data_IF_476679141369
#
_entry.id   IF_476679141369
#
_cell.length_a   1.000
_cell.length_b   1.000
_cell.length_c   1.000
_cell.angle_alpha   90.00
_cell.angle_beta   90.00
_cell.angle_gamma   90.00
#
_symmetry.space_group_name_H-M   'P 1'
#
loop_
_entity.id
_entity.type
_entity.pdbx_description
1 polymer ?
#
# COMPACT_ATOMS: atom_id res chain seq x y z
N UNK A 1 5.39 18.62 -6.16
CA UNK A 1 5.87 19.21 -6.23
C UNK A 1 7.48 19.28 -5.22
N UNK A 2 8.76 19.46 -5.10
CA UNK A 2 9.91 18.88 -4.82
C UNK A 2 9.75 18.59 -3.06
N UNK A 3 8.85 20.03 -2.57
CA UNK A 3 8.55 20.12 -1.35
C UNK A 3 7.59 18.55 -0.97
N UNK A 4 6.82 18.73 -1.58
CA UNK A 4 5.82 17.13 -1.12
C UNK A 4 6.88 15.89 -0.76
N UNK A 5 8.07 15.77 -1.56
CA UNK A 5 8.19 14.90 -2.05
C UNK A 5 9.57 14.70 -0.44
N UNK A 6 10.44 15.68 -0.76
CA UNK A 6 10.93 15.38 0.94
C UNK A 6 10.74 15.80 2.23
N UNK A 7 9.33 16.24 1.91
CA UNK A 7 8.42 16.09 3.44
C UNK A 7 7.85 14.50 3.55
N UNK A 8 7.62 13.91 2.57
CA UNK A 8 7.11 12.97 2.29
C UNK A 8 8.42 11.79 2.84
N UNK A 9 9.78 12.22 2.30
CA UNK A 9 10.65 11.10 2.77
C UNK A 9 11.03 11.56 3.60
N UNK A 10 11.37 12.64 4.81
CA UNK A 10 11.27 12.98 6.00
C UNK A 10 10.38 12.12 6.47
N UNK A 11 9.56 12.40 7.01
CA UNK A 11 8.30 11.73 7.63
C UNK A 11 8.72 10.18 7.26
N UNK A 12 8.85 9.54 6.37
CA UNK A 12 9.05 8.00 6.14
C UNK A 12 10.50 8.03 6.77
N UNK A 13 11.36 8.65 6.69
CA UNK A 13 12.42 8.05 7.08
C UNK A 13 12.05 8.25 8.92
N UNK A 14 11.52 9.16 9.39
CA UNK A 14 10.83 9.11 11.10
C UNK A 14 10.11 8.00 11.23
N UNK A 15 9.50 8.00 10.46
CA UNK A 15 8.29 6.37 11.49
C UNK A 15 9.25 5.32 11.15
N UNK A 16 10.36 5.43 10.10
CA UNK A 16 11.53 3.99 9.91
C UNK A 16 12.40 3.81 11.11
N UNK A 17 12.50 5.19 11.22
CA UNK A 17 13.64 5.12 12.44
C UNK A 17 13.16 5.24 13.95
N UNK A 18 12.57 5.62 14.20
CA UNK A 18 11.35 5.44 15.45
C UNK A 18 10.52 4.32 16.16
N UNK A 19 9.84 4.13 15.37
CA UNK A 19 8.59 3.02 15.70
C UNK A 19 9.71 1.68 15.61
N UNK A 20 9.49 1.32 17.32
CA UNK A 20 10.01 -0.29 17.34
C UNK A 20 10.07 -1.39 16.78
N UNK A 21 8.48 -1.36 15.76
CA UNK A 21 7.94 -2.51 15.05
C UNK A 21 8.97 -2.71 13.39
N UNK A 22 9.45 -0.99 13.46
CA UNK A 22 9.95 -1.40 12.19
C UNK A 22 11.58 -1.71 11.94
N UNK A 23 12.10 -1.33 12.96
CA UNK A 23 13.46 -1.77 13.53
C UNK A 23 14.39 -2.78 12.74
N UNK A 24 13.82 -4.22 12.15
CA UNK A 24 14.26 -4.90 11.83
C UNK A 24 14.01 -5.33 9.70
N UNK A 25 13.67 -3.60 9.37
CA UNK A 25 13.15 -3.67 8.20
C UNK A 25 14.46 -3.12 7.46
N UNK A 26 14.91 -3.84 6.50
CA UNK A 26 16.26 -3.31 5.93
C UNK A 26 15.61 -2.15 4.98
N UNK A 27 16.83 -1.37 4.33
CA UNK A 27 17.01 -0.35 4.00
C UNK A 27 16.13 0.00 2.43
N UNK A 28 16.36 -1.51 1.42
CA UNK A 28 15.63 -1.93 0.29
C UNK A 28 14.43 -2.12 0.25
N UNK A 29 13.70 -2.64 1.79
CA UNK A 29 12.40 -2.80 1.75
C UNK A 29 11.53 -1.67 2.05
N UNK A 30 12.41 -0.50 3.18
CA UNK A 30 11.99 0.52 3.69
C UNK A 30 11.71 1.46 2.33
N UNK A 31 12.61 1.38 1.24
CA UNK A 31 12.48 2.23 -0.48
C UNK A 31 11.78 1.45 -1.23
N UNK A 32 11.22 -0.26 -0.92
CA UNK A 32 9.85 -0.25 -1.70
C UNK A 32 8.60 -0.19 -1.22
N UNK A 33 8.45 -0.29 0.60
CA UNK A 33 7.02 -1.01 1.29
C UNK A 33 6.82 0.24 1.67
N UNK A 34 7.64 1.19 2.58
CA UNK A 34 7.50 2.37 3.31
C UNK A 34 7.48 3.76 2.70
N UNK A 35 8.58 3.76 1.74
CA UNK A 35 9.29 5.07 1.40
C UNK A 35 8.30 5.89 0.27
N UNK A 36 7.37 4.57 -0.72
CA UNK A 36 6.46 5.67 -1.43
C UNK A 36 5.42 6.44 -1.15
N UNK A 37 5.07 7.49 -2.26
CA UNK A 37 4.35 8.20 -1.80
C UNK A 37 2.59 8.46 -2.20
N UNK A 38 3.10 6.76 -3.02
CA UNK A 38 1.22 6.54 -3.70
C UNK A 38 1.63 4.97 -3.52
N UNK A 39 -0.44 4.76 -3.56
CA UNK A 39 -0.44 3.27 -2.92
C UNK A 39 -0.46 2.48 -4.45
N UNK A 40 -1.05 2.98 -5.95
CA UNK A 40 -1.43 3.05 -6.92
C UNK A 40 -1.30 4.23 -8.13
N UNK A 41 -2.66 4.15 -8.88
CA UNK A 41 -1.82 5.69 -9.50
C UNK A 41 -2.94 6.70 -9.58
N UNK A 42 -3.90 6.94 -7.86
CA UNK A 42 -4.32 7.81 -7.58
C UNK A 42 -3.64 9.18 -7.38
N UNK A 43 -4.50 10.66 -6.94
CA UNK A 43 -3.80 11.90 -7.26
C UNK A 43 -2.80 11.77 -6.48
N UNK A 44 -2.02 12.36 -6.52
CA UNK A 44 -0.50 12.74 -5.33
C UNK A 44 -0.85 13.54 -4.56
N UNK A 45 -1.05 13.49 -3.35
CA UNK A 45 -1.76 14.31 -2.38
C UNK A 45 -0.80 14.29 -1.54
N UNK A 46 -0.39 14.99 -0.11
CA UNK A 46 -0.29 15.27 1.36
C UNK A 46 -1.36 14.20 1.96
N UNK A 47 -0.75 12.84 2.77
CA UNK A 47 -1.47 12.21 3.47
C UNK A 47 -1.02 11.75 4.66
N UNK A 48 0.63 11.55 4.49
CA UNK A 48 1.65 10.88 5.87
C UNK A 48 1.30 11.77 7.22
N UNK A 49 1.60 12.87 6.91
CA UNK A 49 1.74 13.59 7.84
C UNK A 49 0.68 13.74 9.02
N UNK A 50 -0.42 13.58 8.41
CA UNK A 50 -2.24 13.72 8.89
C UNK A 50 -1.95 12.09 9.40
N UNK A 51 -1.78 11.43 9.06
CA UNK A 51 -2.15 10.36 9.70
C UNK A 51 -1.13 9.78 10.43
N UNK A 52 0.66 10.29 10.24
CA UNK A 52 1.19 10.13 11.50
C UNK A 52 0.56 10.44 12.73
N UNK A 53 -0.13 12.00 12.76
CA UNK A 53 -0.79 12.69 13.88
C UNK A 53 -1.72 11.97 14.24
N UNK A 54 -2.66 11.51 13.69
CA UNK A 54 -4.09 10.66 14.08
C UNK A 54 -3.72 9.68 14.70
N UNK A 55 -2.61 9.12 14.77
CA UNK A 55 -2.03 7.56 14.74
C UNK A 55 -1.15 7.54 15.76
N UNK A 56 -0.68 8.71 16.24
CA UNK A 56 0.06 8.75 17.86
C UNK A 56 -0.22 8.07 18.82
N UNK A 57 0.73 7.57 19.43
CA UNK A 57 0.55 6.56 20.36
C UNK A 57 0.20 5.39 20.35
N UNK A 58 0.32 4.50 19.16
CA UNK A 58 0.02 3.59 18.77
C UNK A 58 0.56 2.14 19.23
N UNK A 59 1.39 2.39 20.07
CA UNK A 59 2.39 1.54 20.93
C UNK A 59 1.92 1.13 22.08
N UNK A 60 0.87 2.00 22.56
CA UNK A 60 -0.20 1.25 23.93
C UNK A 60 -1.16 0.90 23.36
N UNK A 61 -1.61 0.80 22.00
CA UNK A 61 -2.60 -0.51 21.72
C UNK A 61 -2.39 -1.54 21.68
N UNK A 62 -1.12 -1.82 21.60
CA UNK A 62 -0.11 -3.06 20.97
C UNK A 62 0.04 -3.74 21.72
N UNK A 63 -0.31 -5.36 22.26
CA UNK A 63 0.29 -6.39 22.85
C UNK A 63 2.20 -6.49 22.82
N UNK A 64 2.80 -6.39 21.72
CA UNK A 64 4.03 -6.95 21.30
C UNK A 64 4.08 -5.23 20.35
N UNK A 65 5.22 -4.10 20.98
CA UNK A 65 5.31 -3.00 20.36
C UNK A 65 6.40 -3.10 19.39
N UNK A 66 6.81 -4.43 19.37
CA UNK A 66 7.84 -4.86 18.15
C UNK A 66 7.05 -5.30 17.26
N UNK A 67 6.04 -5.90 17.29
CA UNK A 67 5.66 -6.71 16.02
C UNK A 67 4.72 -5.85 14.95
N UNK A 68 5.39 -6.14 13.61
CA UNK A 68 4.80 -5.54 12.57
C UNK A 68 3.41 -5.75 12.12
N UNK A 69 3.55 -6.87 12.54
CA UNK A 69 2.03 -7.66 11.98
C UNK A 69 0.84 -7.14 12.88
N UNK A 70 0.95 -6.35 14.19
CA UNK A 70 0.02 -6.21 15.38
C UNK A 70 -0.02 -4.49 14.61
N UNK A 71 1.32 -4.09 14.93
CA UNK A 71 0.46 -2.42 14.46
C UNK A 71 0.10 -2.73 13.13
N UNK A 72 0.04 -3.41 11.84
CA UNK A 72 -0.11 -3.53 10.53
C UNK A 72 -1.76 -3.82 10.82
N UNK A 73 -1.99 -4.65 11.68
CA UNK A 73 -3.52 -4.85 12.16
C UNK A 73 -4.29 -3.84 12.67
N UNK A 74 -3.85 -3.54 13.54
CA UNK A 74 -4.15 -2.15 14.31
C UNK A 74 -4.77 -0.48 13.19
N UNK A 75 -3.48 -0.58 12.00
CA UNK A 75 -3.72 0.55 11.44
C UNK A 75 -4.40 0.23 10.33
N UNK A 76 -4.64 -1.01 10.05
CA UNK A 76 -5.65 -1.43 9.18
C UNK A 76 -7.30 -1.17 9.78
N UNK A 77 -7.05 -1.41 10.75
CA UNK A 77 -8.15 -1.46 11.67
C UNK A 77 -8.97 0.32 11.40
N UNK A 78 -8.15 0.89 11.60
CA UNK A 78 -8.10 2.76 11.72
C UNK A 78 -8.32 3.36 10.40
N UNK A 79 -7.63 2.68 9.71
CA UNK A 79 -7.80 3.08 8.03
C UNK A 79 -9.58 2.47 7.39
N UNK A 80 -10.07 1.40 8.09
CA UNK A 80 -11.06 1.07 7.59
C UNK A 80 -12.36 2.03 8.63
N UNK A 81 -12.05 2.85 9.81
CA UNK A 81 -13.05 3.59 10.41
C UNK A 81 -13.07 5.00 9.63
N UNK A 82 -12.07 5.35 8.95
CA UNK A 82 -12.74 6.29 7.50
C UNK A 82 -12.54 5.84 6.62
N UNK A 83 -12.62 4.76 5.87
CA UNK A 83 -13.54 4.64 4.64
C UNK A 83 -13.91 3.04 4.52
N UNK A 84 -15.21 3.11 4.08
CA UNK A 84 -15.88 1.44 4.13
C UNK A 84 -16.17 1.59 2.26
N UNK A 85 -16.52 -0.20 1.88
CA UNK A 85 -16.96 -0.30 1.08
C UNK A 85 -18.39 0.04 0.21
N UNK A 86 -18.31 0.35 -1.14
CA UNK A 86 -19.70 0.73 -1.43
C UNK A 86 -19.61 0.52 -3.46
N UNK A 87 -19.88 -0.42 -3.66
CA UNK A 87 -19.61 -1.04 -5.17
C UNK A 87 -20.16 0.14 -5.81
N UNK A 88 -20.82 1.71 -5.54
CA UNK A 88 -21.52 2.12 -6.57
C UNK A 88 -19.77 3.04 -7.09
N UNK A 89 -18.51 3.05 -6.42
CA UNK A 89 -17.79 3.38 -6.55
C UNK A 89 -16.97 2.64 -7.78
N UNK A 90 -17.17 1.37 -8.41
CA UNK A 90 -16.95 0.99 -9.34
C UNK A 90 -16.99 1.44 -10.22
N UNK A 91 -18.26 2.76 -10.76
CA UNK A 91 -18.19 3.61 -11.80
C UNK A 91 -17.51 5.02 -11.77
N UNK A 92 -16.65 5.13 -10.31
CA UNK A 92 -15.73 6.24 -10.80
C UNK A 92 -14.77 6.33 -11.65
N UNK A 93 -14.23 7.04 -11.96
CA UNK A 93 -13.75 7.17 -13.53
C UNK A 93 -12.04 6.87 -13.14
N UNK A 94 -11.62 7.13 -11.32
CA UNK A 94 -10.18 6.90 -11.30
C UNK A 94 -9.96 6.05 -9.46
N UNK A 95 -9.06 6.11 -9.37
CA UNK A 95 -9.05 5.31 -7.83
C UNK A 95 -8.84 7.34 -7.17
N UNK A 96 -9.92 7.20 -5.97
CA UNK A 96 -10.27 8.28 -5.55
C UNK A 96 -8.55 9.03 -4.83
N UNK A 97 -8.10 10.21 -4.47
CA UNK A 97 -7.41 10.86 -3.89
C UNK A 97 -7.72 10.49 -2.15
N UNK A 98 -6.64 11.01 -0.96
CA UNK A 98 -6.39 10.76 0.11
C UNK A 98 -7.88 11.92 0.39
N UNK A 99 -7.58 13.09 0.16
CA UNK A 99 -9.16 14.41 0.25
C UNK A 99 -10.23 13.78 0.29
N UNK A 100 -9.77 13.02 -1.24
CA UNK A 100 -11.65 12.48 -1.50
C UNK A 100 -12.37 11.30 -0.69
N UNK A 101 -11.33 10.21 -0.42
CA UNK A 101 -11.63 8.82 0.34
C UNK A 101 -12.30 9.72 2.06
N UNK A 102 -11.59 10.36 2.29
CA UNK A 102 -11.60 11.01 3.78
C UNK A 102 -12.95 11.72 3.48
N UNK A 103 -13.61 12.67 2.46
CA UNK A 103 -15.02 13.49 2.61
C UNK A 103 -15.97 12.36 2.62
N UNK A 104 -15.72 11.49 1.95
CA UNK A 104 -16.62 10.42 1.45
C UNK A 104 -17.29 9.48 2.48
N UNK A 105 -15.95 9.17 2.97
CA UNK A 105 -15.82 7.77 3.87
C UNK A 105 -16.19 6.88 3.02
N UNK A 106 -16.43 6.29 1.60
CA UNK A 106 -17.17 5.42 0.83
C UNK A 106 -15.56 5.14 -0.50
N UNK A 107 -15.57 3.73 -1.02
CA UNK A 107 -14.97 3.67 -1.79
C UNK A 107 -14.77 1.90 -2.21
N UNK A 108 -14.77 1.65 -3.32
CA UNK A 108 -14.09 0.50 -3.87
C UNK A 108 -13.03 -0.31 -3.35
N UNK A 109 -12.50 -1.14 -3.74
CA UNK A 109 -11.70 -1.86 -3.12
C UNK A 109 -9.99 -1.72 -3.19
N UNK A 110 -9.68 -0.67 -4.49
CA UNK A 110 -8.67 0.32 -4.82
C UNK A 110 -8.40 1.00 -3.64
N UNK A 111 -9.78 1.71 -3.59
CA UNK A 111 -9.79 2.95 -2.23
C UNK A 111 -9.29 2.84 -1.24
N UNK A 112 -9.95 1.72 -0.94
CA UNK A 112 -9.66 1.14 0.53
C UNK A 112 -8.07 0.61 0.54
N UNK A 113 -7.91 -0.15 -0.41
CA UNK A 113 -6.52 -0.80 0.01
C UNK A 113 -5.55 0.64 0.08
N UNK A 114 -6.08 1.44 -0.56
CA UNK A 114 -4.70 2.78 -0.85
C UNK A 114 -4.85 3.50 0.75
N UNK A 115 -5.78 3.42 1.14
CA UNK A 115 -5.94 3.76 2.58
C UNK A 115 -5.49 3.47 3.61
N UNK A 116 -5.79 1.92 3.55
CA UNK A 116 -5.12 1.15 4.39
C UNK A 116 -3.45 1.09 3.95
N UNK A 117 -2.96 1.25 3.15
CA UNK A 117 -1.64 1.57 2.54
C UNK A 117 -0.95 2.92 2.92
N UNK A 118 -1.63 3.52 3.04
CA UNK A 118 -1.67 5.00 3.52
C UNK A 118 -1.03 4.71 4.96
N UNK A 119 -2.36 4.68 5.83
CA UNK A 119 -2.07 3.93 7.53
C UNK A 119 -0.87 3.61 7.97
N UNK A 120 -0.58 2.16 6.78
CA UNK A 120 0.34 1.74 7.10
C UNK A 120 1.56 1.75 7.18
N UNK A 121 2.03 2.93 6.12
CA UNK A 121 3.00 3.73 5.62
C UNK A 121 3.63 4.80 6.59
N UNK A 122 2.30 5.60 6.69
CA UNK A 122 2.83 6.39 8.02
C UNK A 122 2.77 6.05 9.32
N UNK A 123 2.46 4.68 9.69
CA UNK A 123 3.34 3.97 10.61
C UNK A 123 4.17 3.09 10.44
N UNK A 124 5.29 3.47 9.53
CA UNK A 124 6.48 2.95 9.27
C UNK A 124 6.35 0.91 9.09
N UNK A 125 4.84 0.68 8.84
CA UNK A 125 4.75 -0.70 8.46
C UNK A 125 5.07 -0.84 7.18
N UNK A 126 6.08 -1.81 7.11
CA UNK A 126 6.34 -2.75 5.51
C UNK A 126 4.86 -3.03 4.72
N UNK A 127 4.09 -2.36 3.72
CA UNK A 127 2.97 -2.64 3.10
C UNK A 127 3.04 -2.36 1.68
N UNK A 128 2.90 -3.71 0.72
CA UNK A 128 2.04 -3.78 -0.72
C UNK A 128 0.32 -3.73 -0.89
N UNK A 129 0.53 -3.41 -2.13
CA UNK A 129 -0.86 -3.72 -2.86
C UNK A 129 -0.92 -4.88 -3.48
N UNK A 130 -1.62 -6.48 -2.78
CA UNK A 130 -1.78 -7.10 -4.18
C UNK A 130 -2.80 -7.44 -4.87
N UNK A 131 -3.32 -7.83 -5.51
CA UNK A 131 -4.46 -7.68 -6.68
C UNK A 131 -4.78 -9.55 -7.10
N UNK A 132 -5.74 -9.94 -7.76
CA UNK A 132 -6.25 -10.66 -8.53
C UNK A 132 -7.04 -9.79 -9.51
N UNK A 133 -6.97 -10.13 -10.40
CA UNK A 133 -7.69 -9.34 -11.93
C UNK A 133 -9.30 -10.31 -11.84
N UNK A 134 -9.08 -11.51 -11.40
CA UNK A 134 -9.83 -12.85 -11.21
C UNK A 134 -10.61 -13.80 -10.27
N UNK A 135 -11.26 -14.08 -9.76
CA UNK A 135 -11.36 -15.16 -8.83
C UNK A 135 -11.80 -16.22 -9.42
N UNK A 136 -11.26 -17.32 -8.92
CA UNK A 136 -11.54 -18.80 -9.54
C UNK A 136 -13.36 -18.93 -9.81
N UNK A 137 -14.17 -18.49 -9.14
CA UNK A 137 -15.47 -19.09 -8.84
C UNK A 137 -16.57 -17.92 -9.31
N UNK A 138 -15.76 -16.53 -9.19
CA UNK A 138 -16.60 -15.26 -9.82
C UNK A 138 -15.94 -14.03 -10.71
N UNK A 139 -16.48 -13.60 -11.44
CA UNK A 139 -16.29 -12.74 -12.82
C UNK A 139 -15.45 -11.04 -12.13
N UNK A 140 -15.24 -11.20 -11.12
CA UNK A 140 -14.26 -9.94 -10.35
C UNK A 140 -13.06 -9.94 -9.82
N UNK A 141 -12.43 -8.93 -10.06
CA UNK A 141 -11.06 -8.82 -9.52
C UNK A 141 -11.43 -7.95 -7.79
N UNK A 142 -10.64 -8.27 -7.49
CA UNK A 142 -9.94 -7.80 -5.86
C UNK A 142 -8.63 -7.04 -5.77
N UNK A 143 -8.43 -6.29 -5.06
CA UNK A 143 -6.99 -5.33 -4.15
C UNK A 143 -7.61 -5.57 -2.94
N UNK A 144 -6.18 -5.82 -2.70
CA UNK A 144 -5.80 -5.82 -0.88
C UNK A 144 -4.55 -5.22 -0.17
N UNK A 145 -4.05 -5.38 0.63
CA UNK A 145 -3.09 -4.72 1.40
C UNK A 145 -2.26 -5.82 2.02
N UNK A 146 -1.08 -5.54 1.78
CA UNK A 146 -0.19 -7.06 2.03
C UNK A 146 0.97 -6.53 3.34
N UNK A 147 1.15 -6.94 4.58
CA UNK A 147 2.11 -6.51 5.69
C UNK A 147 3.16 -7.63 4.94
N UNK A 148 4.68 -6.85 5.05
CA UNK A 148 5.95 -7.58 4.59
C UNK A 148 6.53 -7.81 5.57
N UNK A 149 6.65 -8.77 6.29
CA UNK A 149 7.84 -9.11 6.87
C UNK A 149 8.93 -9.44 6.75
N UNK A 150 9.98 -9.46 7.87
CA UNK A 150 11.59 -9.15 7.73
C UNK A 150 11.92 -10.29 6.98
N UNK A 151 10.63 -11.60 6.41
CA UNK A 151 11.79 -12.80 5.59
C UNK A 151 10.77 -11.95 4.42
N UNK A 152 10.79 -11.63 3.56
CA UNK A 152 9.89 -10.97 2.56
C UNK A 152 8.54 -11.59 2.27
N UNK A 153 7.82 -12.09 3.18
CA UNK A 153 6.88 -12.59 2.90
C UNK A 153 5.65 -11.54 3.01
N UNK A 154 3.97 -12.05 2.58
CA UNK A 154 3.19 -11.58 2.41
C UNK A 154 2.58 -11.86 3.82
N UNK A 155 1.62 -11.06 4.32
CA UNK A 155 0.37 -11.35 4.98
C UNK A 155 -0.99 -10.59 5.18
N UNK A 156 -1.54 -11.00 5.17
CA UNK A 156 -3.10 -10.43 4.81
C UNK A 156 -3.76 -11.71 5.08
N UNK A 157 -5.41 -11.46 5.83
CA UNK A 157 -5.84 -12.23 6.28
C UNK A 157 -7.05 -12.62 5.11
N UNK A 158 -6.87 -12.70 4.17
CA UNK A 158 -7.51 -13.02 2.61
C UNK A 158 -7.90 -13.98 2.73
N UNK A 159 -9.04 -14.52 1.77
CA UNK A 159 -9.70 -15.90 1.81
C UNK A 159 -10.13 -15.80 0.45
N UNK A 160 -10.07 -16.68 -0.40
CA UNK A 160 -10.32 -16.81 -1.87
C UNK A 160 -9.41 -18.01 -2.59
N UNK A 161 -9.99 -18.24 -3.86
CA UNK A 161 -9.25 -18.54 -4.62
C UNK A 161 -8.96 -17.91 -6.06
N UNK A 162 -7.83 -17.34 -6.35
CA UNK A 162 -7.31 -16.79 -7.73
C UNK A 162 -6.39 -17.44 -8.61
N UNK A 163 -6.91 -17.50 -9.91
CA UNK A 163 -5.90 -18.08 -10.76
C UNK A 163 -4.21 -17.43 -10.53
N UNK A 164 -4.60 -16.03 -10.12
CA UNK A 164 -3.14 -15.39 -10.45
C UNK A 164 -3.19 -14.43 -9.23
N UNK A 165 -1.74 -14.19 -8.31
CA UNK A 165 -2.42 -12.73 -7.30
C UNK A 165 -0.83 -11.98 -7.90
N UNK A 166 -0.89 -10.75 -8.30
CA UNK A 166 0.39 -9.46 -8.41
C UNK A 166 0.11 -8.88 -7.52
N UNK A 167 1.76 -8.84 -7.57
CA UNK A 167 2.08 -7.42 -6.42
C UNK A 167 2.41 -6.33 -6.93
N UNK A 168 1.84 -4.89 -6.61
CA UNK A 168 2.07 -3.87 -7.00
C UNK A 168 3.42 -3.53 -6.64
N UNK A 169 4.70 -3.59 -7.00
CA UNK A 169 6.12 -2.62 -6.75
C UNK A 169 6.04 -1.37 -7.03
N UNK A 170 6.83 -0.64 -6.36
CA UNK A 170 7.69 0.64 -6.40
C UNK A 170 8.62 0.90 -7.56
N UNK A 171 10.07 -0.15 -7.84
CA UNK A 171 10.76 -0.35 -8.23
C UNK A 171 10.45 -1.30 -9.20
N UNK A 172 11.06 -0.96 -10.49
CA UNK A 172 11.07 -1.40 -11.77
C UNK A 172 11.68 -3.26 -11.63
N UNK A 173 11.05 -4.00 -12.21
CA UNK A 173 11.27 -5.28 -12.08
C UNK A 173 12.13 -5.67 -13.38
N UNK A 174 13.22 -6.02 -13.02
CA UNK A 174 14.76 -6.04 -13.89
C UNK A 174 14.09 -7.44 -14.73
N UNK A 175 13.20 -8.32 -14.31
CA UNK A 175 12.78 -9.69 -14.77
C UNK A 175 11.51 -9.64 -15.85
N UNK A 176 11.46 -8.18 -15.74
CA UNK A 176 10.22 -7.40 -16.92
C UNK A 176 10.52 -8.24 -18.18
N UNK A 177 9.04 -8.49 -19.54
CA UNK A 177 9.20 -8.94 -20.90
C UNK A 177 10.24 -7.81 -21.58
N UNK A 178 10.48 -6.59 -20.79
CA UNK A 178 11.06 -5.68 -21.62
C UNK A 178 12.35 -5.39 -21.30
N UNK A 179 12.89 -5.92 -20.29
CA UNK A 179 14.17 -6.20 -19.88
C UNK A 179 14.97 -7.38 -20.68
N UNK A 180 13.81 -8.44 -20.99
CA UNK A 180 13.92 -9.87 -21.70
C UNK A 180 14.37 -9.43 -23.61
N UNK A 181 14.02 -8.49 -23.72
CA UNK A 181 14.21 -7.85 -24.88
C UNK A 181 15.29 -7.88 -25.83
N UNK A 182 15.54 -9.06 -26.31
CA UNK A 182 16.97 -8.47 -27.11
C UNK A 182 17.31 -7.43 -28.21
N UNK A 183 18.50 -6.93 -28.43
CA UNK A 183 18.71 -5.67 -28.60
C UNK A 183 18.28 -5.53 -29.90
N UNK A 184 17.42 -4.39 -30.54
CA UNK A 184 16.99 -4.44 -31.90
C UNK A 184 15.33 -5.13 -31.85
N UNK A 185 14.55 -5.52 -30.65
CA UNK A 185 14.13 -5.74 -31.10
C UNK A 185 12.84 -5.39 -30.37
N UNK A 186 11.44 -5.16 -30.87
CA UNK A 186 10.35 -4.14 -30.60
C UNK A 186 9.61 -4.70 -29.68
N UNK A 187 9.46 -4.11 -28.55
CA UNK A 187 8.26 -4.23 -27.82
C UNK A 187 7.06 -4.21 -28.19
N UNK A 188 6.12 -5.91 -27.99
CA UNK A 188 4.94 -5.44 -28.36
C UNK A 188 4.11 -4.01 -27.94
N UNK A 189 3.13 -4.18 -29.09
CA UNK A 189 1.99 -2.55 -28.24
C UNK A 189 1.16 -2.91 -26.88
N UNK A 190 0.97 -3.81 -26.35
CA UNK A 190 0.34 -4.20 -25.31
C UNK A 190 1.63 -3.92 -24.29
N UNK A 191 2.95 -3.92 -24.54
CA UNK A 191 3.88 -4.20 -23.27
C UNK A 191 3.95 -2.41 -22.95
N UNK A 192 3.39 -1.75 -24.02
CA UNK A 192 3.94 -0.23 -23.83
C UNK A 192 3.22 0.50 -22.53
#
# INVERSE_FOLDING_TARGET
>A
TSEYLIENIDLAFHAWKTNPWSKGLSFDDFCEYVLPYRGSNEPVESWRGELMEQFEGLEDEMKDPTDPKEAGRILEQKANEIIGFDPIFYLHPTDQGFAEMKRRGLGRCEDMTNMQIYARRAGGVAVASDYTPHWAKSGNNHAWSVVIGADGKGYAPISGVAAKVYRKTFSEQLDSLGAKLEEGEKAPRWLK
#
